data_IF_146212924895
#
_entry.id   IF_146212924895
#
_cell.length_a   1.000
_cell.length_b   1.000
_cell.length_c   1.000
_cell.angle_alpha   90.00
_cell.angle_beta   90.00
_cell.angle_gamma   90.00
#
_symmetry.space_group_name_H-M   'P 1'
#
loop_
_entity.id
_entity.type
_entity.pdbx_description
1 polymer ?
#
# COMPACT_ATOMS: atom_id res chain seq x y z
N UNK A 1 6.32 24.71 -15.57
CA UNK A 1 6.41 25.17 -14.41
C UNK A 1 7.07 24.28 -13.74
N UNK A 2 7.39 22.74 -13.23
CA UNK A 2 7.67 21.85 -12.90
C UNK A 2 8.83 21.82 -12.98
N UNK A 3 9.49 21.64 -14.35
CA UNK A 3 10.67 21.21 -14.69
C UNK A 3 11.45 22.77 -13.98
N UNK A 4 11.03 23.53 -13.95
CA UNK A 4 11.58 25.20 -13.96
C UNK A 4 12.22 24.70 -12.10
N UNK A 5 11.37 24.36 -11.30
CA UNK A 5 11.63 23.97 -10.31
C UNK A 5 12.22 22.74 -9.52
N UNK A 6 13.28 22.34 -10.77
CA UNK A 6 13.53 20.97 -11.07
C UNK A 6 12.92 19.59 -10.06
N UNK A 7 11.49 19.55 -10.67
CA UNK A 7 10.60 17.97 -10.25
C UNK A 7 10.90 17.59 -11.54
N UNK A 8 10.38 16.46 -11.46
CA UNK A 8 9.86 15.32 -12.28
C UNK A 8 7.99 15.01 -11.94
N UNK A 9 7.52 15.67 -13.13
CA UNK A 9 6.20 15.63 -13.44
C UNK A 9 5.83 14.01 -13.76
N UNK A 10 5.10 13.73 -13.45
CA UNK A 10 4.31 12.63 -14.32
C UNK A 10 2.68 12.79 -14.94
N UNK A 11 1.84 12.73 -15.73
CA UNK A 11 0.96 13.00 -15.95
C UNK A 11 -0.44 12.22 -15.32
N UNK A 12 -1.24 12.78 -14.80
CA UNK A 12 -2.32 11.84 -14.40
C UNK A 12 -4.19 11.92 -14.66
N UNK A 13 -4.75 11.90 -14.55
CA UNK A 13 -6.37 12.59 -14.79
C UNK A 13 -6.89 12.18 -13.33
N UNK A 14 -7.76 13.21 -13.07
CA UNK A 14 -8.63 13.51 -12.00
C UNK A 14 -9.18 12.21 -11.52
N UNK A 15 -9.12 11.65 -10.13
CA UNK A 15 -9.79 10.68 -9.79
C UNK A 15 -9.32 10.96 -8.02
N UNK A 16 -10.32 10.37 -7.21
CA UNK A 16 -10.09 10.50 -5.60
C UNK A 16 -9.27 9.50 -5.64
N UNK A 17 -8.08 10.38 -4.45
CA UNK A 17 -6.67 10.28 -4.16
C UNK A 17 -5.71 10.21 -5.63
N UNK A 18 -6.35 10.48 -6.98
CA UNK A 18 -5.12 10.40 -7.53
C UNK A 18 -4.43 8.72 -7.82
N UNK A 19 -3.02 8.91 -8.90
CA UNK A 19 -2.85 7.88 -8.50
C UNK A 19 -2.11 7.81 -7.75
N UNK A 20 -0.58 8.41 -6.94
CA UNK A 20 -0.05 8.30 -5.92
C UNK A 20 -0.56 7.73 -4.21
N UNK A 21 -1.42 8.78 -3.78
CA UNK A 21 -2.10 8.21 -2.39
C UNK A 21 -2.80 7.62 -1.94
N UNK A 22 -3.57 7.48 -3.99
CA UNK A 22 -4.80 6.37 -3.83
C UNK A 22 -4.01 4.61 -3.98
N UNK A 23 -2.65 4.44 -4.42
CA UNK A 23 -1.42 3.27 -4.32
C UNK A 23 -0.75 3.08 -3.31
N UNK A 24 -0.09 4.23 -2.92
CA UNK A 24 0.30 3.99 -1.56
C UNK A 24 -0.51 3.38 -0.40
N UNK A 25 -1.82 4.69 -0.34
CA UNK A 25 -2.69 3.92 1.00
C UNK A 25 -2.95 2.48 0.94
N UNK A 26 -2.68 1.89 -0.03
CA UNK A 26 -2.67 -0.21 0.25
C UNK A 26 -1.58 -0.84 1.08
N UNK A 27 -0.57 -0.10 1.05
CA UNK A 27 0.95 -0.27 1.49
C UNK A 27 0.51 -0.34 3.39
N UNK A 28 -0.16 1.13 3.77
CA UNK A 28 -0.89 1.29 5.19
C UNK A 28 -1.68 0.84 5.02
N UNK A 29 -2.98 0.04 4.73
CA UNK A 29 -3.82 -0.95 4.91
C UNK A 29 -3.53 -2.32 4.91
N UNK A 30 -2.83 -2.45 4.11
CA UNK A 30 -2.29 -4.18 4.51
C UNK A 30 -1.56 -4.55 5.80
N UNK A 31 -0.46 -3.20 5.89
CA UNK A 31 0.22 -3.52 7.14
C UNK A 31 -1.16 -3.22 8.60
N UNK A 32 -1.90 -2.83 8.26
CA UNK A 32 -3.32 -2.47 9.55
C UNK A 32 -4.37 -4.04 9.45
N UNK A 33 -4.54 -4.60 8.09
CA UNK A 33 -5.07 -5.57 8.15
C UNK A 33 -4.21 -7.03 8.30
N UNK A 34 -2.62 -6.97 8.29
CA UNK A 34 -1.90 -7.83 9.00
C UNK A 34 -1.51 -7.35 10.69
N UNK A 35 -2.28 -6.34 11.07
CA UNK A 35 -1.43 -6.07 12.79
C UNK A 35 -3.44 -6.78 13.03
N UNK A 36 -4.40 -6.67 12.51
CA UNK A 36 -5.54 -7.23 13.13
C UNK A 36 -5.42 -8.50 12.83
N UNK A 37 -5.26 -9.48 11.72
CA UNK A 37 -4.48 -10.90 11.94
C UNK A 37 -4.13 -11.44 13.04
N UNK A 38 -3.55 -10.59 13.89
CA UNK A 38 -2.42 -10.32 15.11
C UNK A 38 -0.93 -10.87 14.30
N UNK A 39 -0.36 -10.60 13.26
CA UNK A 39 0.76 -10.37 12.97
C UNK A 39 1.14 -9.30 14.12
N UNK A 40 2.91 -9.36 15.13
CA UNK A 40 3.26 -8.70 16.18
C UNK A 40 3.74 -7.63 15.23
N UNK A 41 3.51 -6.31 15.71
CA UNK A 41 4.18 -5.08 14.91
C UNK A 41 5.41 -5.04 14.29
N UNK A 42 5.97 -5.62 15.16
CA UNK A 42 7.68 -5.29 14.90
C UNK A 42 7.63 -6.11 13.75
N UNK A 43 7.50 -7.37 13.31
CA UNK A 43 7.59 -8.52 12.46
C UNK A 43 6.94 -7.50 11.19
N UNK A 44 5.94 -6.88 10.96
CA UNK A 44 5.12 -5.93 9.81
C UNK A 44 6.36 -5.12 9.41
N UNK A 45 6.77 -3.92 10.72
CA UNK A 45 7.45 -2.96 10.35
C UNK A 45 8.82 -3.45 9.73
N UNK A 46 9.67 -4.59 10.19
CA UNK A 46 10.79 -5.14 9.55
C UNK A 46 10.46 -5.50 8.04
N UNK A 47 9.16 -6.85 7.92
CA UNK A 47 9.12 -6.96 6.66
C UNK A 47 8.93 -5.63 5.61
N UNK A 48 7.78 -4.51 6.46
CA UNK A 48 7.66 -3.46 5.45
C UNK A 48 9.72 -2.57 4.75
N UNK A 49 10.45 -3.10 5.82
CA UNK A 49 11.62 -2.03 5.20
C UNK A 49 12.46 -2.97 4.59
N UNK A 50 12.18 -4.52 4.76
CA UNK A 50 12.89 -5.69 4.31
C UNK A 50 12.41 -5.89 2.84
N UNK A 51 11.41 -5.52 2.66
CA UNK A 51 10.71 -5.65 0.85
C UNK A 51 11.42 -3.98 0.21
N UNK A 52 12.19 -3.11 1.16
CA UNK A 52 12.68 -2.15 0.17
C UNK A 52 11.99 -1.14 0.11
N UNK A 53 10.81 -0.90 1.13
CA UNK A 53 9.70 0.32 1.26
C UNK A 53 10.90 1.11 2.52
N UNK A 54 10.37 2.64 1.87
CA UNK A 54 11.67 3.61 2.77
C UNK A 54 11.16 3.68 4.30
N UNK A 55 9.79 3.48 4.97
CA UNK A 55 9.16 3.14 6.54
C UNK A 55 8.94 1.97 6.01
N UNK A 56 8.59 1.59 7.75
CA UNK A 56 7.17 0.44 7.43
C UNK A 56 5.97 1.26 7.95
N UNK A 57 4.93 -0.23 7.44
CA UNK A 57 3.32 0.39 6.98
C UNK A 57 2.94 1.26 8.50
N UNK A 58 3.26 1.01 9.51
CA UNK A 58 2.67 1.72 10.62
C UNK A 58 3.32 2.81 11.15
N UNK A 59 4.64 3.14 10.78
CA UNK A 59 5.57 4.45 10.93
C UNK A 59 4.91 5.01 9.84
N UNK A 60 4.70 4.70 8.58
CA UNK A 60 3.77 5.40 7.46
C UNK A 60 2.61 6.00 8.25
N UNK A 61 2.05 5.34 8.82
CA UNK A 61 0.21 5.31 8.89
C UNK A 61 0.15 6.32 9.97
N UNK A 62 1.54 6.84 11.10
CA UNK A 62 1.93 8.09 12.04
C UNK A 62 2.15 9.15 11.02
N UNK A 63 2.98 9.26 10.36
CA UNK A 63 3.19 10.26 9.32
C UNK A 63 2.48 10.66 8.74
N UNK A 64 1.12 10.15 8.00
CA UNK A 64 -0.51 10.72 7.48
C UNK A 64 -0.99 10.74 8.65
N UNK A 65 -1.35 10.83 10.03
CA UNK A 65 -2.02 10.83 11.01
C UNK A 65 -3.15 9.65 10.63
N UNK A 66 -3.35 9.16 12.34
CA UNK A 66 -3.88 7.93 12.41
C UNK A 66 -5.78 8.25 13.00
N UNK A 67 -5.84 9.84 13.60
CA UNK A 67 -6.82 10.55 13.47
C UNK A 67 -7.58 10.82 12.16
N UNK A 68 -6.58 11.19 11.47
CA UNK A 68 -7.05 11.84 9.77
C UNK A 68 -7.67 10.52 9.20
N UNK A 69 -7.10 9.27 9.01
CA UNK A 69 -7.59 8.06 9.00
C UNK A 69 -9.13 7.61 9.39
N UNK A 70 -9.17 7.23 10.56
CA UNK A 70 -10.55 7.94 11.52
C UNK A 70 -11.67 8.71 11.12
N UNK A 71 -11.46 9.89 10.92
CA UNK A 71 -12.04 10.90 10.26
C UNK A 71 -12.58 10.29 8.97
N UNK A 72 -11.69 10.25 7.76
CA UNK A 72 -12.04 9.83 6.62
C UNK A 72 -13.01 8.36 6.57
N UNK A 73 -12.59 7.57 7.80
CA UNK A 73 -13.39 5.85 7.68
C UNK A 73 -14.56 6.25 8.06
N UNK A 74 -14.92 7.34 9.16
CA UNK A 74 -16.23 7.40 9.76
C UNK A 74 -17.15 8.51 8.37
N UNK A 75 -16.46 9.40 7.87
CA UNK A 75 -17.62 10.21 7.19
C UNK A 75 -17.97 9.29 5.95
N UNK A 76 -17.01 8.72 5.51
CA UNK A 76 -17.24 7.73 4.01
C UNK A 76 -18.34 6.69 4.72
N UNK A 77 -18.22 6.25 5.85
CA UNK A 77 -19.33 4.74 6.23
C UNK A 77 -21.01 5.93 6.58
N UNK A 78 -20.66 7.15 7.10
CA UNK A 78 -21.54 7.99 7.52
C UNK A 78 -22.60 8.46 6.05
N UNK A 79 -21.29 8.74 4.95
CA UNK A 79 -22.00 8.79 3.74
C UNK A 79 -22.87 7.55 2.29
N UNK A 80 -22.27 6.56 3.58
CA UNK A 80 -22.86 5.10 2.65
C UNK A 80 -23.56 4.65 3.93
N UNK A 81 -24.11 4.99 4.81
CA UNK A 81 -24.89 4.63 5.62
C UNK A 81 -24.52 2.89 6.11
N UNK A 82 -23.20 2.76 6.52
CA UNK A 82 -22.39 1.81 6.74
C UNK A 82 -22.27 2.15 8.61
N UNK A 83 -22.77 1.07 9.25
CA UNK A 83 -22.28 0.96 10.63
C UNK A 83 -21.09 0.42 11.09
N UNK A 84 -20.32 1.07 11.44
CA UNK A 84 -19.01 0.82 12.21
C UNK A 84 -18.82 0.46 13.66
N UNK A 85 -19.55 0.10 14.47
CA UNK A 85 -19.81 -0.44 15.62
C UNK A 85 -19.21 -1.87 15.84
N UNK A 86 -19.28 -2.87 14.52
CA UNK A 86 -18.68 -3.80 14.41
C UNK A 86 -17.21 -4.00 13.67
N UNK A 87 -17.20 -2.74 13.09
CA UNK A 87 -15.72 -2.65 11.87
C UNK A 87 -14.68 -2.91 13.21
N UNK A 88 -14.16 -3.77 13.80
CA UNK A 88 -12.80 -4.09 14.56
C UNK A 88 -11.41 -3.47 14.32
N UNK A 89 -11.41 -2.95 13.01
CA UNK A 89 -10.00 -2.47 12.71
C UNK A 89 -10.60 -0.57 12.97
N UNK A 90 -12.37 -0.19 12.74
CA UNK A 90 -12.34 1.15 13.69
C UNK A 90 -12.40 0.96 14.77
N UNK A 91 -12.86 0.14 15.63
CA UNK A 91 -12.48 0.22 16.85
C UNK A 91 -11.27 0.30 17.49
N UNK A 92 -10.16 -0.38 16.56
CA UNK A 92 -8.89 -0.16 17.23
C UNK A 92 -8.18 1.04 17.13
N UNK A 93 -8.60 1.79 15.49
CA UNK A 93 -8.35 3.20 15.32
C UNK A 93 -9.21 3.88 16.30
N UNK A 94 -10.46 3.79 16.56
CA UNK A 94 -11.18 4.78 17.47
C UNK A 94 -10.13 4.96 19.27
N UNK A 95 -9.69 3.13 19.28
CA UNK A 95 -9.10 3.30 21.09
C UNK A 95 -7.83 3.77 20.92
N UNK A 96 -6.85 3.78 19.82
CA UNK A 96 -5.49 4.60 19.18
C UNK A 96 -6.00 6.18 19.29
N UNK A 97 -6.35 7.01 18.68
CA UNK A 97 -6.72 8.19 18.61
C UNK A 97 -7.89 8.88 20.05
N UNK A 98 -8.97 8.15 20.80
CA UNK A 98 -9.89 8.88 21.24
C UNK A 98 -9.53 8.29 23.04
N UNK A 99 -8.82 6.87 23.21
CA UNK A 99 -9.00 6.49 24.27
C UNK A 99 -7.30 6.54 24.66
N UNK A 100 -6.17 6.74 24.36
CA UNK A 100 -4.98 6.65 24.04
C UNK A 100 -3.94 7.84 23.58
N UNK A 101 -4.91 8.99 22.77
CA UNK A 101 -4.55 10.26 22.25
C UNK A 101 -3.30 10.01 21.49
N UNK A 102 -3.25 8.65 20.69
CA UNK A 102 -2.37 8.46 19.82
C UNK A 102 -2.60 9.15 18.44
N UNK A 103 -2.42 10.09 17.78
CA UNK A 103 -3.20 10.49 16.45
C UNK A 103 -1.78 10.42 15.69
N UNK A 104 -0.52 10.07 16.09
CA UNK A 104 0.22 10.18 14.98
C UNK A 104 1.84 11.17 14.93
N UNK A 105 2.39 10.67 14.15
CA UNK A 105 3.70 11.39 13.82
C UNK A 105 3.74 13.17 14.56
N UNK A 106 2.77 13.52 14.35
CA UNK A 106 2.20 15.15 14.48
C UNK A 106 2.31 15.38 15.96
N UNK A 107 1.76 14.18 16.57
CA UNK A 107 1.80 14.90 18.54
C UNK A 107 3.13 13.78 19.19
N UNK A 108 3.68 13.40 18.34
CA UNK A 108 4.22 12.55 19.16
C UNK A 108 4.57 11.22 19.25
N UNK A 109 3.23 10.82 19.14
CA UNK A 109 2.96 9.65 19.09
C UNK A 109 1.82 8.93 18.59
N UNK A 110 2.06 7.79 18.19
CA UNK A 110 0.93 6.61 17.16
C UNK A 110 1.36 5.24 17.34
N UNK A 111 1.24 4.25 16.27
CA UNK A 111 2.17 3.67 16.59
C UNK A 111 3.65 3.66 16.64
N UNK A 112 4.20 4.30 17.02
CA UNK A 112 5.28 4.44 17.54
C UNK A 112 5.72 5.69 18.73
N UNK A 113 6.30 5.52 19.84
CA UNK A 113 6.53 6.89 20.37
C UNK A 113 7.68 7.68 19.61
N UNK A 114 7.85 8.68 19.82
CA UNK A 114 8.79 9.56 19.04
C UNK A 114 9.47 10.52 19.81
N UNK A 115 10.55 10.78 19.60
CA UNK A 115 11.20 12.28 20.34
C UNK A 115 11.55 13.68 19.78
N UNK A 116 11.94 14.08 20.63
CA UNK A 116 11.63 15.96 20.10
C UNK A 116 11.90 16.07 18.63
N UNK A 117 13.28 15.30 17.98
CA UNK A 117 13.49 15.76 16.30
C UNK A 117 12.42 14.95 15.76
N UNK A 118 11.36 14.45 16.10
CA UNK A 118 10.55 13.93 15.18
C UNK A 118 10.85 12.13 14.42
N UNK A 119 11.84 11.87 15.27
CA UNK A 119 12.15 10.32 14.71
C UNK A 119 11.62 9.42 15.70
N UNK A 120 11.34 8.01 14.87
CA UNK A 120 10.94 6.98 15.92
C UNK A 120 11.75 6.40 16.64
N UNK A 121 11.58 6.22 18.44
CA UNK A 121 11.89 5.93 19.43
C UNK A 121 12.47 4.23 19.45
N UNK A 122 10.55 3.85 19.33
CA UNK A 122 9.93 2.73 20.10
C UNK A 122 8.97 2.48 19.01
N UNK A 123 8.59 1.49 18.76
CA UNK A 123 6.90 0.46 18.97
C UNK A 123 6.77 0.76 20.47
N UNK A 124 5.33 1.41 19.92
CA UNK A 124 4.99 1.87 21.03
C UNK A 124 4.33 0.24 21.97
N UNK A 125 4.83 -0.17 23.55
CA UNK A 125 4.14 -1.38 24.40
C UNK A 125 3.10 -1.78 24.20
N UNK A 126 2.16 -0.87 24.53
CA UNK A 126 0.64 -1.21 24.94
C UNK A 126 0.09 -1.41 23.33
N UNK A 127 0.57 -1.40 22.17
CA UNK A 127 -0.05 -1.41 20.91
C UNK A 127 -0.44 -2.81 21.07
N UNK A 128 -0.58 -4.15 21.46
CA UNK A 128 -0.90 -5.55 21.62
C UNK A 128 -2.09 -5.72 22.73
N UNK A 129 -2.11 -4.03 23.63
CA UNK A 129 -3.35 -4.73 24.50
C UNK A 129 -4.86 -4.61 24.04
N UNK A 130 -5.20 -3.98 22.73
CA UNK A 130 -6.21 -4.72 21.65
C UNK A 130 -6.21 -5.33 20.63
N UNK A 131 -4.74 -6.07 20.61
CA UNK A 131 -4.71 -7.16 19.44
C UNK A 131 -4.10 -8.46 19.71
N UNK A 132 -4.78 -9.38 19.80
CA UNK A 132 -4.13 -10.88 20.11
C UNK A 132 -3.39 -11.59 19.52
N UNK A 133 -1.79 -11.12 19.67
CA UNK A 133 -0.77 -11.28 18.70
C UNK A 133 -1.16 -12.93 18.95
N UNK A 134 -0.96 -13.70 17.37
CA UNK A 134 -0.75 -14.95 16.96
C UNK A 134 0.20 -15.39 16.05
N UNK A 135 1.39 -14.72 15.89
CA UNK A 135 2.34 -14.17 15.19
C UNK A 135 3.24 -13.89 15.70
N UNK A 136 3.96 -14.38 16.34
CA UNK A 136 4.93 -13.52 17.23
C UNK A 136 7.05 -13.83 16.40
N UNK A 137 6.86 -14.94 15.85
CA UNK A 137 8.12 -15.27 14.33
C UNK A 137 7.75 -15.30 13.26
N UNK A 138 9.23 -15.13 12.48
CA UNK A 138 9.04 -14.78 10.57
C UNK A 138 9.95 -15.80 10.40
N UNK A 139 9.82 -17.03 9.99
CA UNK A 139 10.43 -17.77 9.26
C UNK A 139 10.58 -16.81 7.98
N UNK A 140 12.10 -17.72 6.79
CA UNK A 140 11.90 -16.99 5.47
C UNK A 140 10.40 -17.28 4.51
N UNK A 141 9.39 -18.45 4.82
CA UNK A 141 8.42 -18.70 4.12
C UNK A 141 7.41 -17.54 4.62
N UNK A 142 7.23 -17.25 5.79
CA UNK A 142 6.30 -16.11 6.15
C UNK A 142 6.63 -14.66 5.94
N UNK A 143 8.12 -14.55 6.04
CA UNK A 143 8.37 -13.00 5.26
C UNK A 143 8.30 -13.02 3.85
N UNK A 144 8.13 -13.82 3.30
CA UNK A 144 8.16 -13.94 1.78
C UNK A 144 7.00 -13.89 1.50
N UNK A 145 5.93 -14.56 2.34
CA UNK A 145 4.67 -14.29 1.97
C UNK A 145 4.14 -12.75 2.62
N UNK A 146 4.36 -11.92 3.70
CA UNK A 146 4.27 -10.62 4.41
C UNK A 146 4.47 -10.04 2.68
N UNK A 147 6.18 -10.57 2.37
CA UNK A 147 6.72 -9.43 1.35
C UNK A 147 5.70 -9.64 0.13
N UNK A 148 5.13 -10.14 -0.60
CA UNK A 148 4.57 -10.52 -1.23
C UNK A 148 3.27 -9.65 -1.04
N UNK A 149 2.66 -9.81 0.26
CA UNK A 149 1.43 -9.12 0.21
C UNK A 149 1.33 -7.78 0.38
N UNK A 150 2.77 -6.73 1.09
CA UNK A 150 2.61 -5.59 0.54
C UNK A 150 3.05 -5.20 -1.01
N UNK A 151 3.53 -5.69 -1.56
CA UNK A 151 4.32 -5.64 -2.97
C UNK A 151 3.20 -5.41 -3.76
N UNK A 152 2.54 -6.85 -3.85
CA UNK A 152 1.63 -7.15 -4.81
C UNK A 152 -0.05 -6.65 -4.76
N UNK A 153 -0.53 -6.24 -3.66
CA UNK A 153 -1.57 -5.30 -3.41
C UNK A 153 -1.34 -3.25 -3.75
N UNK A 154 -0.09 -3.35 -3.81
CA UNK A 154 0.50 -2.32 -4.46
C UNK A 154 0.27 -1.91 -5.71
N UNK A 155 1.04 -3.00 -6.83
CA UNK A 155 0.83 -3.21 -7.93
C UNK A 155 -0.37 -3.20 -8.25
N UNK A 156 -1.28 -4.45 -7.76
CA UNK A 156 -2.79 -4.70 -8.17
C UNK A 156 -3.50 -3.06 -8.21
N UNK A 157 -3.10 -2.31 -7.06
CA UNK A 157 -4.06 -0.38 -7.09
C UNK A 157 -3.38 0.20 -8.27
N UNK A 158 -1.97 -0.10 -8.92
CA UNK A 158 -1.66 0.88 -9.94
C UNK A 158 -2.10 -0.35 -11.24
N UNK A 159 -2.42 -1.41 -11.27
CA UNK A 159 -3.44 -1.68 -12.38
C UNK A 159 -4.55 -1.24 -12.85
N UNK A 160 -5.26 -1.10 -11.48
CA UNK A 160 -6.49 -0.80 -11.58
C UNK A 160 -6.64 0.99 -11.99
N UNK A 161 -5.22 2.02 -11.38
CA UNK A 161 -5.38 2.68 -11.84
C UNK A 161 -5.35 2.88 -13.65
N UNK A 162 -4.32 2.25 -14.06
CA UNK A 162 -4.29 2.06 -15.71
C UNK A 162 -5.44 1.63 -16.07
N UNK A 163 -6.56 0.53 -15.55
CA UNK A 163 -7.87 0.43 -16.17
C UNK A 163 -9.04 1.58 -16.05
N UNK A 164 -8.51 2.45 -14.91
CA UNK A 164 -9.35 3.00 -14.58
C UNK A 164 -9.18 4.61 -15.69
N UNK A 165 -7.72 4.65 -16.20
CA UNK A 165 -7.62 5.81 -17.11
C UNK A 165 -7.08 6.93 -15.67
N UNK A 166 -6.68 6.66 -14.86
CA UNK A 166 -6.35 7.21 -13.91
C UNK A 166 -4.85 8.13 -14.16
N UNK A 167 -3.73 6.67 -15.05
CA UNK A 167 -2.72 6.60 -15.23
C UNK A 167 -2.38 5.84 -16.52
N UNK A 168 -1.81 6.35 -17.76
CA UNK A 168 -1.71 5.81 -19.14
C UNK A 168 -0.53 5.66 -19.77
N UNK A 169 0.73 5.68 -18.56
CA UNK A 169 1.91 5.78 -19.54
C UNK A 169 2.68 4.50 -18.38
N UNK A 170 3.59 3.73 -18.65
CA UNK A 170 4.13 2.53 -17.38
C UNK A 170 5.54 3.39 -16.83
N UNK A 171 5.82 4.32 -17.52
CA UNK A 171 6.67 5.05 -17.54
C UNK A 171 6.58 6.18 -16.55
N UNK A 172 5.70 6.77 -16.74
CA UNK A 172 4.82 7.74 -15.49
C UNK A 172 4.63 6.48 -14.38
N UNK A 173 3.94 5.50 -14.41
CA UNK A 173 3.25 5.18 -12.94
C UNK A 173 4.64 4.20 -12.63
N UNK A 174 5.84 4.09 -12.98
CA UNK A 174 7.30 3.33 -12.61
C UNK A 174 7.88 4.32 -11.87
N UNK A 175 8.50 5.91 -12.55
CA UNK A 175 9.25 6.94 -11.89
C UNK A 175 7.57 7.21 -10.52
N UNK A 176 6.66 7.37 -10.80
CA UNK A 176 5.79 8.06 -9.04
C UNK A 176 5.99 6.87 -8.46
N UNK A 177 5.95 5.67 -8.84
CA UNK A 177 6.00 5.01 -7.38
C UNK A 177 6.87 4.98 -6.99
N UNK A 178 8.24 4.70 -7.48
CA UNK A 178 9.49 5.47 -6.83
C UNK A 178 9.77 6.71 -6.38
N UNK A 179 9.67 7.86 -6.63
CA UNK A 179 9.55 9.14 -6.28
C UNK A 179 9.10 9.25 -5.84
N UNK A 180 7.16 8.96 -5.68
CA UNK A 180 6.51 9.72 -4.88
C UNK A 180 6.61 8.84 -3.22
N UNK A 181 6.27 7.76 -3.63
CA UNK A 181 6.29 6.47 -2.31
C UNK A 181 7.23 5.50 -2.20
N UNK A 182 8.59 5.55 -2.57
CA UNK A 182 9.62 4.76 -2.23
C UNK A 182 8.91 3.30 -2.74
N UNK A 183 8.39 2.75 -3.60
CA UNK A 183 8.01 1.66 -3.87
C UNK A 183 9.05 0.74 -4.30
N UNK A 184 9.68 -0.37 -3.86
CA UNK A 184 10.67 -1.39 -3.64
C UNK A 184 11.58 -1.07 -5.01
N UNK A 185 12.67 0.33 -4.82
CA UNK A 185 12.98 0.69 -5.96
C UNK A 185 14.27 -0.05 -6.84
N UNK A 186 14.59 -1.11 -6.46
CA UNK A 186 15.50 -2.21 -6.69
C UNK A 186 14.54 -3.11 -8.26
N UNK A 187 13.78 -3.08 -7.82
CA UNK A 187 12.33 -3.44 -8.92
C UNK A 187 12.52 -2.82 -10.00
N UNK A 188 12.35 -1.52 -10.31
CA UNK A 188 11.82 -0.46 -11.74
C UNK A 188 10.86 0.30 -11.64
N UNK A 189 10.32 -0.09 -10.01
CA UNK A 189 9.03 0.39 -10.24
C UNK A 189 7.54 -0.74 -10.23
N UNK A 190 6.38 -0.22 -9.81
CA UNK A 190 5.35 -1.00 -9.67
C UNK A 190 4.68 -1.85 -11.16
N UNK A 191 4.99 -1.21 -11.98
CA UNK A 191 5.01 -1.70 -13.54
C UNK A 191 5.61 -3.11 -13.59
N UNK A 192 6.88 -2.20 -13.58
CA UNK A 192 8.45 -3.05 -14.01
C UNK A 192 8.40 -4.24 -13.34
N UNK A 193 8.25 -4.09 -11.85
CA UNK A 193 7.71 -5.30 -11.15
C UNK A 193 6.86 -6.53 -11.17
N UNK A 194 5.38 -6.18 -11.91
CA UNK A 194 5.26 -7.49 -12.66
C UNK A 194 5.61 -7.65 -13.77
N UNK A 195 6.12 -6.75 -14.53
CA UNK A 195 6.68 -7.21 -16.25
C UNK A 195 8.15 -8.46 -15.85
N UNK A 196 9.14 -7.87 -15.16
CA UNK A 196 10.03 -8.05 -15.00
C UNK A 196 10.87 -8.91 -13.79
N UNK A 197 10.20 -8.70 -12.42
CA UNK A 197 10.55 -9.65 -11.63
C UNK A 197 9.35 -10.93 -11.52
N UNK A 198 7.99 -10.47 -11.81
CA UNK A 198 7.37 -11.91 -11.91
C UNK A 198 6.55 -12.55 -13.08
N UNK A 199 6.92 -11.54 -14.52
CA UNK A 199 5.93 -12.00 -15.52
C UNK A 199 4.66 -12.06 -15.19
N UNK A 200 3.56 -11.11 -15.91
CA UNK A 200 2.11 -11.01 -16.24
C UNK A 200 1.40 -12.25 -15.91
N UNK A 201 1.08 -13.14 -16.59
CA UNK A 201 0.95 -14.83 -15.63
C UNK A 201 0.94 -15.21 -14.43
N UNK A 202 2.47 -15.14 -13.81
CA UNK A 202 2.91 -15.36 -12.50
C UNK A 202 1.95 -14.48 -11.16
N UNK A 203 2.54 -13.16 -11.92
CA UNK A 203 1.96 -12.24 -10.80
C UNK A 203 0.48 -12.26 -11.09
N UNK A 204 -0.58 -12.73 -11.81
CA UNK A 204 -1.75 -12.78 -11.69
C UNK A 204 -2.18 -14.16 -10.77
N UNK A 205 -1.34 -14.98 -11.48
CA UNK A 205 -1.66 -16.34 -10.29
C UNK A 205 -1.86 -16.42 -9.06
N UNK A 206 -0.06 -15.40 -8.50
CA UNK A 206 -0.28 -15.29 -7.08
C UNK A 206 -1.12 -13.91 -6.34
N UNK A 207 -1.54 -13.08 -6.88
CA UNK A 207 -2.65 -12.29 -6.72
C UNK A 207 -4.32 -13.28 -6.54
N UNK A 208 -4.59 -14.10 -7.04
CA UNK A 208 -5.52 -14.90 -7.44
C UNK A 208 -5.11 -15.63 -6.03
N UNK A 209 -3.72 -16.03 -5.71
CA UNK A 209 -3.86 -17.15 -4.32
C UNK A 209 -4.21 -16.03 -3.25
N UNK A 210 -3.03 -14.92 -3.19
CA UNK A 210 -3.70 -14.05 -2.39
C UNK A 210 -4.58 -13.27 -2.07
N UNK A 211 -5.77 -13.34 -2.76
CA UNK A 211 -7.06 -13.22 -2.84
C UNK A 211 -7.99 -13.94 -2.06
N UNK A 212 -7.79 -15.54 -2.65
CA UNK A 212 -8.67 -16.87 -2.03
C UNK A 212 -8.13 -17.02 -0.68
N UNK A 213 -6.79 -16.37 -0.23
CA UNK A 213 -6.38 -16.64 1.91
C UNK A 213 -7.07 -15.03 2.16
N UNK A 214 -6.78 -14.47 1.51
CA UNK A 214 -6.48 -12.82 2.27
C UNK A 214 -8.16 -11.80 2.25
N UNK A 215 -8.85 -12.20 0.70
CA UNK A 215 -10.13 -11.64 0.74
C UNK A 215 -9.73 -10.34 -0.91
N UNK A 216 -10.51 -10.01 -1.20
CA UNK A 216 -10.95 -9.27 -2.60
C UNK A 216 -10.13 -8.22 -2.68
N UNK A 217 -9.43 -7.69 -1.68
CA UNK A 217 -7.96 -6.40 -1.92
C UNK A 217 -7.05 -7.12 -2.64
N UNK A 218 -7.13 -8.22 -2.71
CA UNK A 218 -5.77 -9.22 -3.93
C UNK A 218 -6.31 -9.37 -4.94
N UNK A 219 -7.40 -9.53 -5.51
CA UNK A 219 -8.09 -9.58 -6.91
C UNK A 219 -7.41 -9.05 -7.76
N UNK A 220 -7.11 -9.78 -8.93
CA UNK A 220 -6.59 -8.93 -10.03
C UNK A 220 -7.46 -8.07 -10.78
N UNK A 221 -7.46 -6.54 -11.45
CA UNK A 221 -8.24 -6.07 -12.13
C UNK A 221 -8.35 -6.97 -13.87
N UNK A 222 -9.49 -6.85 -14.37
CA UNK A 222 -9.84 -6.98 -15.53
C UNK A 222 -8.66 -6.94 -16.24
N UNK A 223 -8.00 -6.03 -16.65
CA UNK A 223 -7.26 -5.59 -17.34
C UNK A 223 -5.42 -6.91 -17.18
N UNK A 224 -5.37 -6.58 -15.64
CA UNK A 224 -4.17 -7.82 -15.67
C UNK A 224 -4.30 -9.49 -16.36
N UNK A 225 -5.88 -9.73 -16.19
CA UNK A 225 -6.22 -10.88 -16.39
C UNK A 225 -6.14 -10.92 -17.99
N UNK A 226 -6.76 -9.99 -18.83
CA UNK A 226 -6.64 -9.40 -20.53
C UNK A 226 -5.09 -9.92 -20.93
N UNK A 227 -4.33 -9.17 -19.69
CA UNK A 227 -2.66 -8.89 -20.11
C UNK A 227 -2.18 -10.60 -19.94
N UNK A 228 -2.37 -10.82 -18.82
CA UNK A 228 -2.05 -12.33 -18.95
C UNK A 228 -2.69 -13.41 -19.84
N UNK A 229 -3.82 -13.17 -20.36
CA UNK A 229 -4.37 -13.87 -21.35
C UNK A 229 -3.47 -13.85 -22.63
N UNK A 230 -3.18 -12.49 -23.21
CA UNK A 230 -2.37 -12.28 -24.35
C UNK A 230 -1.26 -12.38 -24.42
N UNK A 231 -0.28 -12.29 -22.82
CA UNK A 231 0.98 -12.52 -22.16
C UNK A 231 1.47 -10.78 -22.81
N UNK A 232 0.90 -9.58 -22.49
CA UNK A 232 1.42 -8.67 -22.71
C UNK A 232 2.05 -8.26 -21.27
N UNK A 233 3.10 -7.51 -21.45
CA UNK A 233 3.00 -6.39 -20.12
C UNK A 233 2.75 -5.37 -19.76
N UNK A 234 2.84 -4.48 -19.05
CA UNK A 234 2.55 -2.81 -19.39
C UNK A 234 3.28 -2.24 -19.90
N UNK A 235 4.56 -2.47 -20.27
CA UNK A 235 5.28 -1.96 -21.12
C UNK A 235 5.09 -2.22 -23.05
N UNK A 236 4.70 -3.36 -22.86
CA UNK A 236 3.80 -4.13 -24.66
C UNK A 236 2.19 -2.70 -24.66
N UNK A 237 1.65 -3.29 -23.30
CA UNK A 237 -0.20 -2.29 -23.65
C UNK A 237 0.25 -1.06 -23.82
N UNK A 238 1.05 -0.42 -22.89
CA UNK A 238 1.01 1.12 -22.19
C UNK A 238 2.44 1.71 -23.14
N UNK A 239 2.97 1.40 -24.15
CA UNK A 239 3.82 1.71 -24.38
C UNK A 239 4.17 3.55 -24.56
N UNK A 240 5.56 3.89 -24.29
CA UNK A 240 5.31 5.12 -24.96
C UNK A 240 4.50 6.36 -25.94
N UNK A 241 4.47 7.14 -25.57
CA UNK A 241 3.66 8.01 -26.78
C UNK A 241 4.45 8.31 -27.95
N UNK A 242 4.23 7.36 -28.94
CA UNK A 242 4.71 7.45 -30.18
C UNK A 242 5.50 6.35 -30.69
N UNK A 243 5.10 5.39 -29.77
CA UNK A 243 5.14 4.17 -30.15
C UNK A 243 3.87 3.26 -30.14
N UNK A 244 3.52 2.15 -31.47
CA UNK A 244 2.28 1.81 -31.00
C UNK A 244 1.99 0.72 -30.23
N UNK A 245 1.25 0.49 -29.82
CA UNK A 245 0.63 -0.58 -28.50
C UNK A 245 0.76 -1.86 -29.77
N UNK A 246 1.20 -3.37 -28.75
CA UNK A 246 1.05 -4.31 -29.85
C UNK A 246 -0.70 -4.90 -30.36
N UNK A 247 -0.87 -4.79 -30.84
CA UNK A 247 -2.45 -5.44 -31.17
C UNK A 247 -3.01 -6.08 -31.01
#
# INVERSE_FOLDING_TARGET
YVLAIRKTPIAVNDSRGFYTSRCFGTYTREGMEMLGEGIKPAIIENVGRQCGMPMGALEVTDSVGIDTALKVTRATAEAMGVDLQSDERTQFLAWLVEDQGRVGRKAGKGFYDYNEKGKPERLWPDIDKMIKVKVDECPPDLKKELTNRFLVRQAIEVARCFEEGVITDARDADIGSILAWGFAPFTGGCCSYVDLIWGIKPFVEEADRLARKYGERFEPPKLLRDMAAKGEGFYDRFPPAGTKAAA
#
